data_IF_154074053774
#
_entry.id   IF_154074053774
#
_cell.length_a   1.000
_cell.length_b   1.000
_cell.length_c   1.000
_cell.angle_alpha   90.00
_cell.angle_beta   90.00
_cell.angle_gamma   90.00
#
_symmetry.space_group_name_H-M   'P 1'
#
loop_
_entity.id
_entity.type
_entity.pdbx_description
1 polymer ?
#
# COMPACT_ATOMS: atom_id res chain seq x y z
N UNK A 1 7.13 29.48 14.08
CA UNK A 1 5.91 29.13 13.37
C UNK A 1 5.12 27.81 13.91
N UNK A 2 4.20 27.52 13.79
CA UNK A 2 2.96 26.16 14.01
C UNK A 2 3.95 25.13 13.41
N UNK A 3 4.47 23.92 14.31
CA UNK A 3 4.75 23.16 13.58
C UNK A 3 4.16 22.24 12.59
N UNK A 4 2.95 22.09 12.77
CA UNK A 4 1.14 21.63 11.75
C UNK A 4 1.59 22.24 10.70
N UNK A 5 1.95 23.53 10.57
CA UNK A 5 2.08 24.39 9.42
C UNK A 5 3.26 23.77 8.07
N UNK A 6 4.26 23.29 8.31
CA UNK A 6 4.98 22.67 7.91
C UNK A 6 5.19 21.10 8.04
N UNK A 7 3.91 20.66 8.40
CA UNK A 7 3.77 18.81 7.61
C UNK A 7 2.48 18.99 6.45
N UNK A 8 2.70 18.46 5.62
CA UNK A 8 2.15 18.05 4.10
C UNK A 8 1.92 16.85 4.36
N UNK A 9 0.75 16.04 3.68
CA UNK A 9 0.35 14.83 3.23
C UNK A 9 0.60 14.90 1.65
N UNK A 10 1.63 13.40 1.43
CA UNK A 10 1.89 13.22 0.29
C UNK A 10 1.33 12.62 -0.32
N UNK A 11 0.72 12.37 -1.58
CA UNK A 11 0.48 11.15 -2.66
C UNK A 11 0.74 10.96 -3.32
N UNK A 12 0.70 9.56 -3.83
CA UNK A 12 0.87 8.87 -4.95
C UNK A 12 -0.48 8.39 -5.21
N UNK A 13 -0.67 7.05 -6.70
CA UNK A 13 -1.27 6.44 -6.47
C UNK A 13 -1.47 5.32 -6.15
N UNK A 14 -1.02 4.58 -5.53
CA UNK A 14 -0.61 3.79 -4.57
C UNK A 14 -0.13 3.47 -3.33
N UNK A 15 0.31 4.55 -2.71
CA UNK A 15 0.47 5.17 -1.09
C UNK A 15 0.12 6.86 -0.57
N UNK A 16 -0.40 6.65 0.70
CA UNK A 16 -0.53 8.24 1.43
C UNK A 16 0.49 8.05 2.44
N UNK A 17 1.05 9.25 2.63
CA UNK A 17 1.92 9.39 4.20
C UNK A 17 1.99 10.80 4.12
N UNK A 18 2.75 11.31 4.88
CA UNK A 18 3.08 12.64 5.03
C UNK A 18 4.22 12.79 4.49
N UNK A 19 4.73 14.48 4.75
CA UNK A 19 6.16 14.96 4.75
C UNK A 19 6.13 15.99 5.69
N UNK A 20 7.77 16.81 5.31
CA UNK A 20 7.57 17.80 6.21
C UNK A 20 8.84 18.92 5.43
N UNK A 21 8.87 19.92 5.54
CA UNK A 21 9.42 21.00 4.87
C UNK A 21 10.44 20.99 6.22
N UNK A 22 11.52 21.07 5.66
CA UNK A 22 12.78 20.79 5.92
C UNK A 22 13.66 22.19 6.01
N UNK A 23 13.37 23.13 4.94
CA UNK A 23 14.00 24.17 4.44
C UNK A 23 12.75 24.99 3.98
N UNK A 24 13.53 26.56 4.27
CA UNK A 24 12.78 27.41 3.96
C UNK A 24 12.34 27.76 2.18
N UNK A 25 12.90 26.71 1.30
CA UNK A 25 13.68 27.37 -0.14
C UNK A 25 12.40 25.69 -0.06
N UNK A 26 11.72 24.92 0.80
CA UNK A 26 10.57 23.99 -0.34
C UNK A 26 11.12 22.99 -0.27
N UNK A 27 12.52 22.38 -0.14
CA UNK A 27 13.04 20.96 0.68
C UNK A 27 11.42 20.15 1.34
N UNK A 28 10.71 19.19 1.46
CA UNK A 28 10.31 18.13 1.69
C UNK A 28 11.38 16.66 1.89
N UNK A 29 11.27 16.54 3.35
CA UNK A 29 11.23 15.16 3.55
C UNK A 29 10.24 14.17 4.24
N UNK A 30 10.61 13.30 3.16
CA UNK A 30 9.31 11.77 3.59
C UNK A 30 9.93 10.57 3.83
N UNK A 31 9.09 9.52 3.87
CA UNK A 31 9.69 8.21 3.26
C UNK A 31 9.97 7.80 1.77
N UNK A 32 10.66 6.93 1.56
CA UNK A 32 11.12 6.17 -0.17
C UNK A 32 9.63 5.50 -0.36
N UNK A 33 9.07 4.62 0.42
CA UNK A 33 7.66 3.52 0.26
C UNK A 33 6.63 4.59 -0.04
N UNK A 34 6.20 6.00 0.53
CA UNK A 34 5.44 6.69 0.57
C UNK A 34 5.59 7.05 -1.18
N UNK A 35 6.84 7.46 -1.46
CA UNK A 35 7.21 8.13 -2.87
C UNK A 35 7.44 7.31 -4.23
N UNK A 36 7.53 5.79 -3.20
CA UNK A 36 8.20 4.73 -4.35
C UNK A 36 7.53 3.48 -3.86
N UNK A 37 6.25 3.74 -3.98
CA UNK A 37 5.29 2.21 -3.01
C UNK A 37 6.00 0.83 -4.22
N UNK A 38 6.44 0.78 -4.72
CA UNK A 38 6.94 -0.34 -5.40
C UNK A 38 7.94 -1.03 -5.01
N UNK A 39 7.63 -2.34 -4.15
CA UNK A 39 8.36 -3.47 -3.64
C UNK A 39 8.53 -2.94 -2.17
N UNK A 40 7.46 -2.32 -1.86
CA UNK A 40 7.29 -1.86 -0.35
C UNK A 40 5.85 -2.65 0.26
N UNK A 41 6.03 -2.72 1.56
CA UNK A 41 4.92 -3.98 1.97
C UNK A 41 3.84 -3.43 1.55
N UNK A 42 3.12 -2.14 1.52
CA UNK A 42 1.55 -1.77 0.86
C UNK A 42 1.77 -2.57 -0.73
N UNK A 43 2.52 -2.38 -1.39
CA UNK A 43 2.85 -2.90 -2.61
C UNK A 43 2.69 -4.45 -1.89
N UNK A 44 3.56 -5.45 -1.67
CA UNK A 44 3.11 -6.39 -1.39
C UNK A 44 1.89 -6.96 -0.75
N UNK A 45 1.09 -6.03 -0.25
CA UNK A 45 -0.16 -6.83 0.72
C UNK A 45 -1.24 -6.88 -0.78
N UNK A 46 -0.75 -5.41 -1.41
CA UNK A 46 -1.96 -5.27 -3.19
C UNK A 46 -1.56 -6.63 -3.60
N UNK A 47 -0.38 -6.97 -4.10
CA UNK A 47 -0.44 -8.34 -4.70
C UNK A 47 -0.55 -9.43 -4.35
N UNK A 48 -0.70 -9.81 -2.76
CA UNK A 48 -0.79 -11.08 -2.30
C UNK A 48 -2.76 -10.53 -2.29
N UNK A 49 -3.15 -9.65 -2.24
CA UNK A 49 -4.68 -9.56 -2.50
C UNK A 49 -5.12 -9.96 -3.66
N UNK A 50 -4.11 -9.80 -4.99
CA UNK A 50 -4.61 -9.91 -6.49
C UNK A 50 -4.43 -11.41 -6.75
N UNK A 51 -3.33 -12.03 -5.92
CA UNK A 51 -2.85 -13.17 -5.89
C UNK A 51 -4.07 -14.09 -5.76
N UNK A 52 -4.67 -13.96 -4.17
CA UNK A 52 -5.70 -14.59 -3.57
C UNK A 52 -7.33 -14.30 -4.79
N UNK A 53 -7.49 -13.11 -5.08
CA UNK A 53 -8.02 -13.20 -6.12
C UNK A 53 -8.56 -13.83 -7.28
N UNK A 54 -6.98 -14.33 -7.58
CA UNK A 54 -6.40 -15.39 -8.67
C UNK A 54 -6.67 -16.69 -8.17
N UNK A 55 -6.05 -17.44 -6.93
CA UNK A 55 -6.03 -18.52 -6.64
C UNK A 55 -8.24 -18.54 -6.30
N UNK A 56 -8.94 -17.77 -6.10
CA UNK A 56 -10.39 -18.07 -5.85
C UNK A 56 -11.06 -18.32 -7.06
N UNK A 57 -10.48 -17.75 -8.35
CA UNK A 57 -10.69 -17.73 -9.85
C UNK A 57 -10.39 -19.36 -10.20
N UNK A 58 -9.15 -19.59 -9.79
CA UNK A 58 -8.86 -20.85 -10.73
C UNK A 58 -9.38 -22.24 -9.95
N UNK A 59 -9.73 -22.13 -8.49
CA UNK A 59 -10.34 -23.04 -7.77
C UNK A 59 -12.51 -22.91 -8.32
N UNK A 60 -13.17 -21.95 -8.94
CA UNK A 60 -14.04 -21.75 -9.07
C UNK A 60 -13.81 -22.74 -10.75
N UNK A 61 -12.98 -22.48 -11.42
CA UNK A 61 -12.87 -23.08 -12.89
C UNK A 61 -12.29 -24.79 -12.51
N UNK A 62 -11.92 -24.68 -11.87
CA UNK A 62 -11.79 -26.24 -11.20
C UNK A 62 -13.23 -27.07 -11.09
N UNK A 63 -13.83 -26.39 -9.93
CA UNK A 63 -15.15 -26.60 -10.05
C UNK A 63 -16.10 -26.72 -11.02
N UNK A 64 -16.01 -25.57 -11.72
CA UNK A 64 -16.58 -25.67 -13.37
C UNK A 64 -16.36 -26.95 -14.33
N UNK A 65 -15.21 -27.56 -14.38
CA UNK A 65 -14.78 -28.46 -15.46
C UNK A 65 -15.53 -30.08 -14.69
N UNK A 66 -15.44 -30.03 -13.36
CA UNK A 66 -15.64 -31.05 -12.41
C UNK A 66 -17.01 -31.08 -12.69
N UNK A 67 -18.25 -30.13 -12.75
CA UNK A 67 -19.66 -30.24 -13.25
C UNK A 67 -19.77 -30.09 -14.76
N UNK A 68 -19.33 -29.75 -15.50
CA UNK A 68 -19.02 -30.05 -17.34
C UNK A 68 -18.95 -31.17 -16.82
N UNK A 69 -18.31 -32.33 -16.46
CA UNK A 69 -17.23 -33.61 -16.71
C UNK A 69 -18.39 -34.30 -16.08
N UNK A 70 -19.33 -34.36 -15.45
CA UNK A 70 -20.26 -34.83 -14.39
C UNK A 70 -21.85 -34.54 -15.90
N UNK A 71 -21.93 -33.63 -16.25
CA UNK A 71 -22.79 -33.29 -17.22
C UNK A 71 -22.49 -34.21 -18.38
N UNK A 72 -21.15 -34.57 -18.85
CA UNK A 72 -20.87 -35.05 -20.20
C UNK A 72 -21.32 -36.48 -19.82
N UNK A 73 -20.50 -36.96 -18.54
CA UNK A 73 -20.92 -38.49 -18.01
C UNK A 73 -22.70 -38.58 -18.16
N UNK A 74 -23.56 -38.01 -17.58
CA UNK A 74 -24.81 -37.97 -17.75
C UNK A 74 -25.17 -38.33 -19.27
N UNK A 75 -24.58 -37.34 -19.93
CA UNK A 75 -24.70 -37.19 -21.27
C UNK A 75 -25.09 -38.65 -22.39
N UNK A 76 -23.32 -38.93 -22.20
CA UNK A 76 -23.03 -40.42 -22.66
C UNK A 76 -23.98 -41.74 -21.79
N UNK A 77 -24.50 -41.60 -21.01
CA UNK A 77 -25.19 -42.56 -20.32
C UNK A 77 -26.79 -42.32 -21.00
N UNK A 78 -27.11 -41.15 -21.38
CA UNK A 78 -28.86 -41.26 -21.50
C UNK A 78 -28.38 -41.87 -23.05
N UNK A 79 -27.35 -41.25 -23.74
CA UNK A 79 -27.49 -41.76 -25.47
C UNK A 79 -26.97 -43.34 -25.42
N UNK A 80 -26.53 -43.71 -24.83
CA UNK A 80 -26.34 -45.46 -24.64
C UNK A 80 -27.46 -45.77 -24.20
N UNK A 81 -28.39 -45.47 -23.35
CA UNK A 81 -30.04 -46.19 -23.42
C UNK A 81 -30.50 -45.60 -24.04
N UNK A 82 -30.82 -44.52 -25.14
CA UNK A 82 -31.17 -44.50 -26.44
C UNK A 82 -30.76 -45.61 -27.32
N UNK A 83 -29.43 -45.75 -27.66
CA UNK A 83 -29.98 -46.45 -28.54
C UNK A 83 -29.50 -48.18 -28.18
N UNK A 84 -29.32 -48.48 -26.62
CA UNK A 84 -29.56 -49.97 -26.71
C UNK A 84 -31.76 -50.13 -26.50
N UNK A 85 -32.37 -49.13 -26.46
CA UNK A 85 -34.06 -49.27 -26.83
C UNK A 85 -34.23 -49.28 -28.35
N UNK A 86 -33.31 -49.78 -29.21
CA UNK A 86 -33.84 -49.56 -30.47
C UNK A 86 -35.08 -49.83 -31.04
N UNK A 87 -35.52 -50.01 -32.56
CA UNK A 87 -37.07 -50.08 -32.69
C UNK A 87 -37.61 -51.08 -31.97
N UNK A 88 -37.26 -52.31 -31.27
CA UNK A 88 -37.44 -53.39 -30.58
C UNK A 88 -38.56 -53.29 -29.24
N UNK A 89 -38.92 -52.03 -29.01
CA UNK A 89 -39.77 -51.41 -27.87
C UNK A 89 -39.55 -52.17 -26.96
N UNK A 90 -38.87 -52.37 -25.94
CA UNK A 90 -38.61 -52.63 -24.32
C UNK A 90 -38.91 -51.26 -23.72
N UNK A 91 -39.70 -50.53 -23.56
CA UNK A 91 -40.17 -49.19 -22.95
C UNK A 91 -38.88 -49.36 -21.29
N UNK A 92 -38.48 -48.82 -21.09
CA UNK A 92 -37.40 -48.45 -19.77
C UNK A 92 -38.77 -47.53 -18.80
N UNK A 93 -38.81 -47.81 -17.68
CA UNK A 93 -40.24 -47.45 -16.82
C UNK A 93 -39.87 -45.86 -17.03
N UNK A 94 -41.04 -45.26 -17.68
CA UNK A 94 -41.05 -43.78 -17.56
C UNK A 94 -40.50 -42.87 -16.63
N UNK A 95 -40.96 -43.62 -15.65
CA UNK A 95 -40.24 -42.75 -14.01
C UNK A 95 -38.72 -42.67 -14.09
N UNK A 96 -37.93 -43.24 -14.38
CA UNK A 96 -36.53 -43.29 -14.68
C UNK A 96 -35.75 -42.69 -15.79
N UNK A 97 -36.37 -42.45 -16.71
CA UNK A 97 -36.23 -41.72 -17.75
C UNK A 97 -36.51 -40.14 -16.99
N UNK A 98 -37.44 -39.88 -16.79
CA UNK A 98 -38.17 -38.66 -16.13
C UNK A 98 -36.80 -37.99 -14.86
N UNK A 99 -36.74 -39.26 -14.21
CA UNK A 99 -35.51 -38.53 -13.14
C UNK A 99 -33.88 -37.99 -13.37
N UNK A 100 -34.03 -38.79 -14.82
CA UNK A 100 -32.54 -39.00 -15.07
C UNK A 100 -32.71 -37.61 -16.03
N UNK A 101 -33.71 -37.20 -16.78
CA UNK A 101 -33.68 -36.12 -17.57
C UNK A 101 -33.86 -34.86 -16.50
N UNK A 102 -34.55 -34.63 -15.37
CA UNK A 102 -34.83 -33.98 -14.37
C UNK A 102 -32.99 -33.89 -13.57
N UNK A 103 -32.52 -34.84 -13.32
CA UNK A 103 -31.05 -34.92 -12.50
C UNK A 103 -30.31 -33.82 -13.84
N UNK A 104 -30.06 -34.12 -15.21
CA UNK A 104 -29.42 -33.81 -16.50
C UNK A 104 -29.67 -32.05 -16.07
N UNK A 105 -31.37 -32.00 -16.15
CA UNK A 105 -31.20 -30.22 -16.10
C UNK A 105 -31.13 -29.63 -14.42
N UNK A 106 -30.88 -30.21 -14.08
CA UNK A 106 -30.27 -30.16 -12.10
C UNK A 106 -28.57 -29.59 -12.54
N UNK A 107 -27.83 -30.35 -13.22
CA UNK A 107 -26.31 -30.52 -13.30
C UNK A 107 -26.37 -29.06 -14.75
N UNK A 108 -27.30 -29.62 -15.77
CA UNK A 108 -26.75 -27.96 -16.75
C UNK A 108 -27.08 -26.91 -15.95
N UNK A 109 -28.04 -26.45 -15.11
CA UNK A 109 -27.97 -25.72 -14.56
C UNK A 109 -26.83 -25.08 -13.84
N UNK A 110 -26.13 -26.13 -13.07
CA UNK A 110 -25.40 -25.30 -12.04
C UNK A 110 -24.04 -25.13 -12.87
N UNK A 111 -23.83 -26.09 -14.08
CA UNK A 111 -23.18 -25.52 -15.10
C UNK A 111 -23.01 -24.09 -15.61
N UNK A 112 -24.39 -24.08 -15.72
CA UNK A 112 -24.30 -22.16 -16.06
C UNK A 112 -24.33 -21.24 -15.38
N UNK A 113 -24.89 -22.01 -13.99
CA UNK A 113 -24.39 -20.77 -13.34
C UNK A 113 -22.49 -20.28 -12.75
N UNK A 114 -22.16 -21.59 -12.33
CA UNK A 114 -20.66 -21.78 -12.48
C UNK A 114 -20.11 -20.48 -13.75
N UNK A 115 -20.56 -20.90 -14.79
CA UNK A 115 -19.88 -20.02 -15.98
C UNK A 115 -20.14 -19.01 -15.96
N UNK A 116 -21.24 -18.17 -15.88
CA UNK A 116 -21.67 -16.82 -15.32
C UNK A 116 -20.49 -16.34 -14.38
N UNK A 117 -20.74 -16.83 -12.82
CA UNK A 117 -19.67 -16.55 -12.18
C UNK A 117 -18.38 -16.36 -12.35
N UNK A 118 -17.76 -17.63 -12.85
CA UNK A 118 -16.05 -17.69 -13.56
C UNK A 118 -16.20 -16.66 -14.48
N UNK A 119 -17.06 -16.34 -16.06
CA UNK A 119 -16.66 -14.98 -16.54
C UNK A 119 -16.28 -13.95 -15.75
N UNK A 120 -17.11 -13.31 -14.87
CA UNK A 120 -17.77 -12.23 -13.99
C UNK A 120 -16.78 -11.96 -13.44
N UNK A 121 -15.70 -13.20 -12.52
CA UNK A 121 -14.86 -13.07 -11.65
C UNK A 121 -13.30 -12.82 -12.25
N UNK A 122 -13.32 -13.65 -13.35
CA UNK A 122 -12.44 -13.25 -14.45
C UNK A 122 -12.26 -11.65 -15.02
N UNK A 123 -13.63 -11.48 -15.04
CA UNK A 123 -13.59 -9.75 -15.84
C UNK A 123 -12.91 -8.73 -14.65
N UNK A 124 -13.37 -9.70 -13.79
CA UNK A 124 -12.67 -8.43 -12.29
C UNK A 124 -11.52 -8.57 -11.73
N UNK A 125 -11.23 -9.77 -11.63
CA UNK A 125 -9.50 -10.34 -11.12
C UNK A 125 -8.58 -9.42 -12.34
N UNK A 126 -9.29 -9.99 -13.69
CA UNK A 126 -8.22 -8.76 -14.74
C UNK A 126 -8.57 -7.44 -14.73
N UNK A 127 -9.21 -7.10 -14.20
CA UNK A 127 -9.62 -5.64 -14.20
C UNK A 127 -8.58 -4.76 -13.30
N UNK A 128 -8.89 -5.35 -12.22
CA UNK A 128 -8.14 -5.31 -11.28
C UNK A 128 -6.36 -5.21 -10.65
N UNK A 129 -6.02 -6.44 -11.46
CA UNK A 129 -4.85 -6.67 -11.89
C UNK A 129 -4.31 -5.79 -12.72
N UNK A 130 -4.75 -5.12 -13.99
CA UNK A 130 -4.57 -4.68 -15.33
C UNK A 130 -4.24 -2.80 -13.89
N UNK A 131 -5.30 -2.44 -13.43
CA UNK A 131 -4.73 -1.22 -12.38
C UNK A 131 -4.21 -1.09 -11.92
N UNK A 132 -4.07 -2.48 -10.75
CA UNK A 132 -2.82 -2.14 -10.19
C UNK A 132 -1.18 -2.19 -10.97
N UNK A 133 -1.01 -3.04 -11.75
CA UNK A 133 0.27 -2.84 -12.93
C UNK A 133 0.10 -1.32 -12.89
N UNK A 134 -0.99 -0.62 -14.06
CA UNK A 134 -1.03 0.59 -14.04
C UNK A 134 -0.55 1.97 -13.25
N UNK A 135 -1.13 1.67 -12.25
CA UNK A 135 -0.39 2.06 -10.27
C UNK A 135 0.71 2.28 -10.06
N UNK A 136 1.13 1.05 -10.55
CA UNK A 136 2.85 0.51 -10.08
C UNK A 136 3.81 0.77 -11.03
N UNK A 137 3.66 1.17 -12.44
CA UNK A 137 4.37 1.45 -13.57
C UNK A 137 4.12 3.28 -13.50
N UNK A 138 3.11 3.59 -12.95
CA UNK A 138 3.13 5.20 -12.69
C UNK A 138 2.92 5.88 -12.02
N UNK A 139 3.38 5.00 -10.36
CA UNK A 139 4.31 5.53 -9.44
C UNK A 139 5.98 5.63 -9.38
N UNK A 140 6.00 4.36 -10.48
CA UNK A 140 7.82 4.39 -10.19
C UNK A 140 8.31 5.13 -11.40
N UNK A 141 7.65 5.67 -12.05
CA UNK A 141 8.23 6.38 -13.39
C UNK A 141 7.84 7.77 -12.57
N UNK A 142 6.95 8.69 -12.02
CA UNK A 142 6.34 9.96 -11.64
C UNK A 142 8.00 10.71 -10.68
N UNK A 143 8.19 11.88 -11.59
CA UNK A 143 9.24 12.67 -10.88
C UNK A 143 8.62 13.75 -9.93
N UNK A 144 6.82 13.75 -9.94
CA UNK A 144 6.62 14.49 -9.02
C UNK A 144 5.54 13.26 -8.48
N UNK A 145 5.36 14.26 -7.19
CA UNK A 145 4.46 13.39 -6.28
C UNK A 145 3.66 14.55 -6.21
N UNK A 146 1.56 14.27 -5.75
CA UNK A 146 1.00 15.23 -5.23
C UNK A 146 1.26 15.89 -3.85
N UNK A 147 1.72 16.97 -3.06
CA UNK A 147 1.38 17.34 -1.79
C UNK A 147 0.06 18.38 -1.14
N UNK A 148 -0.11 17.48 -0.26
CA UNK A 148 -1.34 19.13 0.12
C UNK A 148 -0.92 19.31 1.61
N UNK A 149 -1.15 20.78 1.42
CA UNK A 149 -0.96 21.79 2.23
C UNK A 149 -1.73 21.76 3.88
N UNK A 150 -1.62 22.42 4.85
CA UNK A 150 -2.26 22.72 6.00
C UNK A 150 -3.39 23.25 5.78
N UNK A 151 -4.21 24.37 4.94
CA UNK A 151 -4.60 25.45 4.09
C UNK A 151 -5.46 24.07 3.15
N UNK A 152 -5.16 23.02 2.85
CA UNK A 152 -5.38 22.42 1.84
C UNK A 152 -5.56 22.44 0.19
N UNK A 153 -4.68 23.24 -0.19
CA UNK A 153 -4.09 23.82 -1.31
C UNK A 153 -3.46 22.15 -1.37
N UNK A 154 -3.65 21.91 -2.58
CA UNK A 154 -2.83 20.93 -3.29
C UNK A 154 -1.95 21.50 -4.43
N UNK A 155 -0.48 20.95 -3.95
CA UNK A 155 0.60 21.28 -5.37
C UNK A 155 1.56 20.32 -5.61
N UNK A 156 2.47 20.21 -6.59
CA UNK A 156 3.26 19.19 -7.27
C UNK A 156 4.51 19.34 -6.68
N UNK A 157 5.18 18.37 -5.97
CA UNK A 157 6.42 18.60 -5.58
C UNK A 157 7.27 17.63 -6.45
N UNK A 158 8.41 18.19 -6.93
CA UNK A 158 9.06 17.35 -7.74
C UNK A 158 10.12 16.31 -6.54
N UNK A 159 10.33 15.10 -7.14
CA UNK A 159 11.08 14.25 -6.62
C UNK A 159 12.81 14.37 -6.79
N UNK A 160 13.62 14.55 -5.51
CA UNK A 160 15.30 14.94 -5.76
C UNK A 160 15.62 14.16 -5.88
N UNK A 161 15.44 13.39 -4.77
CA UNK A 161 16.14 11.86 -4.79
C UNK A 161 15.63 11.71 -4.05
N UNK A 162 15.98 9.85 -4.17
CA UNK A 162 15.34 9.09 -3.10
C UNK A 162 16.39 7.89 -2.86
N UNK A 163 16.76 7.59 -1.51
CA UNK A 163 17.86 6.84 -0.97
C UNK A 163 17.89 5.47 -1.30
N UNK A 164 18.74 4.85 -1.44
CA UNK A 164 19.10 3.49 -1.82
C UNK A 164 19.09 2.77 -0.45
N UNK A 165 19.57 3.07 0.66
CA UNK A 165 20.33 1.94 1.77
C UNK A 165 18.97 2.63 2.62
N UNK A 166 17.99 3.63 2.67
CA UNK A 166 17.30 4.20 3.94
C UNK A 166 15.48 4.16 3.27
N UNK A 167 14.59 4.04 4.18
CA UNK A 167 13.56 4.71 3.66
C UNK A 167 13.30 5.82 3.64
N UNK A 168 13.69 6.78 2.81
CA UNK A 168 14.14 8.26 3.30
C UNK A 168 13.79 8.48 1.29
N UNK A 169 13.28 9.84 1.31
CA UNK A 169 13.10 10.43 -0.09
C UNK A 169 13.04 11.85 0.54
N UNK A 170 13.51 12.90 -0.91
CA UNK A 170 13.60 14.50 -0.75
C UNK A 170 12.93 14.69 -2.00
N UNK A 171 11.66 15.87 -1.48
CA UNK A 171 10.96 16.28 -2.55
C UNK A 171 11.13 17.96 -2.46
N UNK A 172 10.79 18.51 -3.24
CA UNK A 172 11.21 20.05 -3.32
C UNK A 172 9.76 20.64 -4.30
N UNK A 173 9.47 21.46 -3.37
CA UNK A 173 8.03 22.50 -3.92
C UNK A 173 9.05 23.22 -4.28
N UNK A 174 9.09 24.00 -5.71
CA UNK A 174 9.87 25.12 -6.11
C UNK A 174 9.04 26.35 -6.18
N UNK A 175 9.72 27.47 -5.92
CA UNK A 175 8.73 28.22 -6.45
C UNK A 175 7.71 29.23 -5.26
N UNK A 176 8.34 28.72 -4.28
CA UNK A 176 7.36 28.88 -2.75
C UNK A 176 8.47 29.13 -1.25
N UNK A 177 8.38 30.24 -0.85
CA UNK A 177 8.89 30.34 0.23
C UNK A 177 7.90 29.76 1.72
N UNK A 178 8.51 28.75 2.23
CA UNK A 178 7.53 27.86 3.35
C UNK A 178 8.31 27.58 4.64
N UNK A 179 6.96 27.42 5.72
CA UNK A 179 7.47 27.23 6.76
C UNK A 179 8.52 26.06 6.48
N UNK A 180 9.35 25.82 7.73
CA UNK A 180 10.22 25.02 8.16
C UNK A 180 10.68 24.36 9.34
N UNK A 181 10.68 23.11 9.61
CA UNK A 181 11.19 22.83 10.94
C UNK A 181 12.68 22.03 10.83
N UNK A 182 13.34 23.06 12.08
CA UNK A 182 14.80 22.95 11.92
C UNK A 182 15.36 21.41 12.76
N UNK A 183 16.29 20.90 11.83
CA UNK A 183 16.28 19.66 12.20
C UNK A 183 17.33 19.28 13.33
N UNK A 184 17.56 18.87 14.27
CA UNK A 184 17.85 19.06 15.35
C UNK A 184 19.08 17.25 15.57
N UNK A 185 20.38 17.35 14.82
CA UNK A 185 21.61 16.14 14.85
C UNK A 185 21.94 15.96 16.24
N UNK A 186 22.03 17.22 16.47
CA UNK A 186 22.78 16.96 18.27
C UNK A 186 22.05 16.69 19.40
N UNK A 187 20.81 15.90 19.12
CA UNK A 187 20.09 15.63 20.91
C UNK A 187 20.52 14.58 21.18
N UNK A 188 21.06 14.33 22.06
CA UNK A 188 21.08 13.17 22.79
C UNK A 188 19.48 12.76 23.29
N UNK A 189 18.78 12.37 22.19
CA UNK A 189 17.65 11.58 22.88
C UNK A 189 17.82 10.69 23.57
N UNK A 190 17.14 10.55 25.11
CA UNK A 190 17.42 9.53 25.74
C UNK A 190 15.93 8.87 26.15
N UNK A 191 15.91 7.63 26.57
CA UNK A 191 14.96 6.53 26.95
C UNK A 191 13.70 7.67 27.99
N UNK A 192 12.99 7.85 27.55
CA UNK A 192 11.57 8.23 28.48
C UNK A 192 11.50 9.84 28.61
N UNK A 193 12.35 10.18 27.29
CA UNK A 193 12.29 11.68 26.75
C UNK A 193 10.78 11.81 25.54
N UNK A 194 10.16 12.96 26.15
CA UNK A 194 8.94 12.92 25.47
C UNK A 194 8.87 13.27 23.62
N UNK A 195 8.37 12.70 23.09
CA UNK A 195 8.37 12.59 21.37
C UNK A 195 6.93 12.72 21.21
N UNK A 196 6.88 13.45 19.74
CA UNK A 196 5.44 13.67 19.18
C UNK A 196 5.75 13.22 17.84
N UNK A 197 4.99 12.69 17.18
CA UNK A 197 4.79 12.17 15.46
C UNK A 197 3.78 13.14 14.69
N UNK A 198 3.89 14.20 13.75
CA UNK A 198 2.95 14.81 13.21
C UNK A 198 2.63 13.74 11.82
N UNK A 199 1.48 14.16 11.35
CA UNK A 199 1.24 13.19 10.28
C UNK A 199 -0.20 14.07 9.87
N UNK A 200 -0.95 13.08 8.59
CA UNK A 200 -2.01 13.01 8.52
C UNK A 200 -2.70 11.80 8.42
N UNK A 201 -3.46 11.52 9.21
CA UNK A 201 -3.96 9.97 9.70
C UNK A 201 -5.12 9.86 8.95
N UNK A 202 -5.64 9.62 8.25
CA UNK A 202 -7.16 9.49 7.77
C UNK A 202 -7.34 10.18 6.50
N UNK A 203 -6.03 10.45 6.25
CA UNK A 203 -6.67 11.75 4.80
C UNK A 203 -7.64 13.07 5.78
N UNK A 204 -7.75 13.20 6.63
CA UNK A 204 -8.24 14.14 7.18
C UNK A 204 -7.48 15.99 7.85
N UNK A 205 -7.19 15.97 8.89
CA UNK A 205 -5.98 16.58 9.33
C UNK A 205 -4.83 17.03 9.67
N UNK A 206 -4.11 17.63 9.70
CA UNK A 206 -2.65 17.46 10.27
C UNK A 206 -3.07 16.69 11.88
N UNK A 207 -2.52 15.69 12.00
CA UNK A 207 -2.83 15.27 13.52
C UNK A 207 -1.02 14.85 14.06
N UNK A 208 -1.12 15.08 15.63
CA UNK A 208 -0.75 14.61 16.45
C UNK A 208 0.09 13.63 17.27
N UNK A 209 0.38 12.38 17.52
CA UNK A 209 0.45 11.35 18.02
C UNK A 209 1.60 11.71 19.09
N UNK A 210 1.30 11.54 20.72
CA UNK A 210 2.52 11.49 21.68
C UNK A 210 3.24 10.60 21.98
N UNK A 211 3.97 10.29 22.35
CA UNK A 211 4.78 9.19 23.17
C UNK A 211 5.98 9.62 24.03
N UNK A 212 6.77 8.28 24.51
CA UNK A 212 8.22 8.29 25.08
C UNK A 212 9.18 7.68 23.81
N UNK A 213 10.27 8.00 23.86
CA UNK A 213 11.37 7.36 23.73
C UNK A 213 11.25 6.22 24.26
N UNK A 214 11.45 5.13 23.41
CA UNK A 214 12.02 3.83 24.19
C UNK A 214 13.66 3.52 24.00
N UNK A 215 14.02 3.46 23.21
CA UNK A 215 15.56 3.01 22.92
C UNK A 215 16.03 4.04 21.31
N UNK A 216 16.95 4.16 21.77
CA UNK A 216 17.81 5.21 20.76
C UNK A 216 18.62 4.14 19.97
N UNK A 217 19.35 3.92 18.53
CA UNK A 217 20.45 2.87 17.97
C UNK A 217 20.85 4.49 16.90
N UNK A 218 22.08 4.43 16.57
CA UNK A 218 22.28 5.14 15.05
C UNK A 218 21.03 5.22 13.71
N UNK A 219 20.76 4.10 13.34
CA UNK A 219 20.09 3.35 12.68
C UNK A 219 18.24 4.11 13.12
N UNK A 220 17.94 4.13 14.41
CA UNK A 220 16.38 4.24 14.62
C UNK A 220 16.11 4.63 15.25
N UNK A 221 14.83 5.20 16.12
CA UNK A 221 14.63 5.76 16.90
C UNK A 221 13.43 4.52 17.84
N UNK A 222 12.83 4.15 18.74
CA UNK A 222 12.31 3.26 19.13
C UNK A 222 11.49 4.10 19.95
N UNK A 223 10.09 4.21 19.86
CA UNK A 223 9.25 5.19 20.58
C UNK A 223 7.50 4.39 20.96
N UNK A 224 6.72 4.90 22.04
CA UNK A 224 5.14 4.22 22.31
C UNK A 224 4.34 5.11 21.36
N UNK A 225 5.15 5.67 20.64
CA UNK A 225 3.99 6.32 19.65
C UNK A 225 2.97 5.46 18.59
N UNK A 226 1.87 5.44 18.78
CA UNK A 226 1.04 4.88 18.56
C UNK A 226 0.72 5.39 16.53
N UNK A 227 1.94 4.94 15.65
CA UNK A 227 1.78 5.10 14.15
C UNK A 227 1.00 4.70 13.37
N UNK A 228 -0.13 5.20 13.33
CA UNK A 228 -1.15 4.36 11.98
C UNK A 228 -0.71 5.22 10.83
N UNK A 229 -1.38 4.75 9.38
CA UNK A 229 -1.10 5.16 8.33
C UNK A 229 -1.77 6.62 8.17
N UNK A 230 -0.46 6.90 7.37
CA UNK A 230 -0.60 8.63 7.39
C UNK A 230 0.27 9.14 8.29
N UNK A 231 1.35 8.76 9.01
CA UNK A 231 2.48 9.70 9.78
C UNK A 231 3.80 9.03 9.30
N UNK A 232 3.59 8.00 8.40
CA UNK A 232 4.34 7.85 7.45
C UNK A 232 5.43 8.79 6.90
N UNK A 233 6.67 9.20 6.75
CA UNK A 233 7.35 10.56 6.79
C UNK A 233 7.42 11.59 6.94
N UNK A 234 6.23 12.18 8.09
CA UNK A 234 5.94 12.92 8.95
C UNK A 234 6.97 12.86 10.02
N UNK A 235 7.34 14.04 10.12
CA UNK A 235 8.35 14.36 11.18
C UNK A 235 8.12 13.86 13.13
N UNK A 236 9.21 13.69 13.84
CA UNK A 236 8.82 12.77 14.89
C UNK A 236 9.84 14.30 16.01
N UNK A 237 9.34 14.68 16.91
CA UNK A 237 9.41 16.33 17.16
C UNK A 237 10.03 15.77 18.47
N UNK A 238 10.58 16.43 19.23
CA UNK A 238 11.40 16.53 20.38
C UNK A 238 10.08 17.46 21.14
N UNK A 239 10.23 17.69 22.48
CA UNK A 239 9.58 18.75 23.54
C UNK A 239 9.83 20.21 23.35
N UNK A 240 10.77 20.53 22.41
CA UNK A 240 11.12 21.63 22.06
C UNK A 240 10.57 22.39 20.45
N UNK A 241 9.88 21.17 20.01
CA UNK A 241 9.89 21.47 18.51
C UNK A 241 10.31 21.14 17.40
N UNK A 242 11.74 20.48 17.55
CA UNK A 242 13.00 20.41 16.84
C UNK A 242 12.35 18.73 16.32
N UNK A 243 12.79 18.63 15.08
CA UNK A 243 12.77 16.90 13.95
C UNK A 243 13.99 16.35 14.79
N UNK A 244 13.70 15.55 15.35
CA UNK A 244 14.75 14.38 15.95
C UNK A 244 14.37 13.15 14.63
N UNK A 245 13.67 12.95 14.32
CA UNK A 245 13.46 11.82 13.10
C UNK A 245 12.39 11.70 12.16
N UNK A 246 12.51 11.11 11.50
CA UNK A 246 11.33 10.50 10.59
C UNK A 246 10.67 9.54 11.01
N UNK A 247 9.28 9.73 10.83
CA UNK A 247 8.61 8.67 10.96
C UNK A 247 7.62 7.67 9.86
N UNK A 248 8.08 6.32 10.33
CA UNK A 248 8.30 5.11 9.35
C UNK A 248 7.34 3.92 10.45
N UNK A 249 6.07 3.78 9.24
CA UNK A 249 5.34 3.00 10.05
C UNK A 249 6.25 1.39 9.07
N UNK A 250 6.21 1.22 10.62
CA UNK A 250 6.99 -0.63 10.30
C UNK A 250 5.37 -1.48 10.39
N UNK A 251 5.11 -2.30 9.45
CA UNK A 251 4.16 -3.22 9.89
C UNK A 251 4.85 -4.68 10.55
N UNK A 252 4.63 -5.08 12.14
CA UNK A 252 5.28 -6.07 11.88
C UNK A 252 4.67 -7.48 11.02
N UNK A 253 5.89 -7.94 10.07
CA UNK A 253 5.72 -9.21 9.19
C UNK A 253 6.59 -9.73 9.44
N UNK A 254 7.28 -10.61 9.45
CA UNK A 254 8.25 -11.98 9.67
C UNK A 254 9.56 -11.60 9.24
N UNK A 255 10.48 -11.69 9.79
CA UNK A 255 12.10 -11.54 9.77
C UNK A 255 12.98 -10.64 9.91
N UNK A 256 12.63 -9.62 10.50
CA UNK A 256 13.72 -9.24 11.39
C UNK A 256 13.14 -7.85 12.63
N UNK A 257 13.24 -8.68 13.92
CA UNK A 257 12.83 -7.60 15.06
C UNK A 257 11.70 -7.62 15.40
N UNK A 258 11.57 -8.36 16.64
CA UNK A 258 10.03 -8.46 17.27
C UNK A 258 10.02 -7.06 17.93
N UNK A 259 9.04 -5.91 16.95
CA UNK A 259 8.49 -5.15 17.30
C UNK A 259 7.60 -4.89 18.52
N UNK A 260 6.66 -4.70 19.30
CA UNK A 260 5.93 -5.08 19.98
C UNK A 260 4.89 -4.54 19.67
N UNK A 261 3.49 -4.94 19.37
CA UNK A 261 2.64 -3.56 19.22
C UNK A 261 2.32 -2.74 19.65
N UNK A 262 1.79 -1.60 19.37
CA UNK A 262 2.22 -0.04 19.70
C UNK A 262 3.08 0.34 19.99
N UNK A 263 4.53 0.13 19.25
CA UNK A 263 5.79 0.96 19.07
C UNK A 263 5.89 1.65 18.09
N UNK A 264 6.34 2.83 17.64
CA UNK A 264 6.54 3.79 16.62
C UNK A 264 7.97 3.69 15.99
N UNK A 265 8.11 3.53 15.00
CA UNK A 265 9.66 3.45 14.76
C UNK A 265 9.91 4.80 13.77
N UNK A 266 11.26 5.61 14.38
CA UNK A 266 11.64 6.66 13.33
C UNK A 266 12.98 7.06 12.72
N UNK A 267 13.29 7.07 11.42
CA UNK A 267 14.60 6.90 11.29
C UNK A 267 15.29 8.49 11.70
N UNK A 268 16.36 7.99 12.71
CA UNK A 268 17.33 9.59 12.94
C UNK A 268 17.36 10.65 12.32
N UNK A 269 17.03 12.20 12.16
CA UNK A 269 17.61 12.92 11.11
C UNK A 269 18.67 13.19 10.93
N UNK A 270 19.36 12.21 11.92
CA UNK A 270 20.91 12.39 11.66
C UNK A 270 21.17 11.55 10.07
N UNK A 271 20.11 10.92 10.08
CA UNK A 271 20.98 9.61 8.86
C UNK A 271 20.19 10.33 7.81
N UNK A 272 18.90 11.13 7.53
CA UNK A 272 18.68 11.72 6.60
C UNK A 272 19.54 13.18 6.24
N UNK A 273 20.24 13.84 7.10
CA UNK A 273 21.08 15.01 7.21
C UNK A 273 22.64 14.08 6.18
N UNK A 274 22.62 13.02 6.56
CA UNK A 274 23.84 11.96 5.73
C UNK A 274 23.37 11.95 4.44
N UNK A 275 22.16 10.85 4.12
CA UNK A 275 21.51 10.64 2.68
C UNK A 275 21.38 11.99 1.87
N UNK A 276 20.98 13.18 2.11
CA UNK A 276 20.49 14.53 1.67
C UNK A 276 21.84 15.46 1.69
N UNK A 277 23.16 15.56 1.28
CA UNK A 277 23.72 16.52 1.77
C UNK A 277 23.14 17.99 1.75
N UNK A 278 22.07 18.36 0.86
CA UNK A 278 21.84 19.96 0.11
C UNK A 278 20.65 20.22 1.38
N UNK A 279 20.68 19.26 2.43
CA UNK A 279 19.85 19.61 3.53
C UNK A 279 20.74 20.33 4.69
N UNK A 280 22.16 20.16 4.59
CA UNK A 280 23.20 20.67 5.80
C UNK A 280 22.55 22.05 5.53
N UNK A 281 22.76 22.79 7.30
CA UNK A 281 22.90 24.13 7.40
C UNK A 281 23.77 24.80 6.56
N UNK A 282 23.95 25.73 5.26
CA UNK A 282 24.54 26.32 4.44
C UNK A 282 24.76 25.56 3.37
N UNK A 283 24.65 24.70 2.85
CA UNK A 283 24.43 23.98 1.25
C UNK A 283 23.76 24.80 0.27
N UNK A 284 23.34 25.67 0.98
CA UNK A 284 22.17 26.33 -0.46
C UNK A 284 22.46 27.81 -0.70
N UNK A 285 23.75 27.80 -0.24
CA UNK A 285 23.91 29.75 -0.33
C UNK A 285 25.80 29.58 -1.85
N UNK A 286 26.01 28.45 -2.84
CA UNK A 286 26.32 28.37 -3.36
C UNK A 286 25.91 28.02 -5.05
N UNK A 287 24.90 28.37 -5.17
CA UNK A 287 24.20 28.62 -6.32
C UNK A 287 23.47 29.61 -7.06
N UNK A 288 23.98 30.62 -6.99
CA UNK A 288 23.82 31.56 -7.55
C UNK A 288 25.09 32.58 -8.28
N UNK A 289 25.76 32.10 -8.81
CA UNK A 289 26.44 32.68 -9.82
C UNK A 289 26.64 31.95 -10.89
N UNK A 290 25.75 32.47 -12.02
CA UNK A 290 26.00 32.60 -13.64
C UNK A 290 25.04 32.99 -14.43
#
# INVERSE_FOLDING_TARGET
PEPGLAVVAVRTPLAEGAGFFCSADGYILTTRHVVRPVGSDVWQQGQAAIDQGQGGLDEMEGQLQEWRSRLRRIDTQMARVDEAEGPSGVQADGADADRQQGTRAQVARRVSELERLVRDTRRRTRSERLAFDIKGASATLATSVEVRLADQTQLRAQVVAVSQTQDLALLKLAGYRTPSLSPSPEVGLAPGQSVFALGYPEDTSAGAAPGLVLRVTPEEVVTSVQLVPGYSGGPLLDASGRVVGVSAVKRVGADEGVYAEGQGIAIPIAVALREFPQLRPGAGRTASKH
#
